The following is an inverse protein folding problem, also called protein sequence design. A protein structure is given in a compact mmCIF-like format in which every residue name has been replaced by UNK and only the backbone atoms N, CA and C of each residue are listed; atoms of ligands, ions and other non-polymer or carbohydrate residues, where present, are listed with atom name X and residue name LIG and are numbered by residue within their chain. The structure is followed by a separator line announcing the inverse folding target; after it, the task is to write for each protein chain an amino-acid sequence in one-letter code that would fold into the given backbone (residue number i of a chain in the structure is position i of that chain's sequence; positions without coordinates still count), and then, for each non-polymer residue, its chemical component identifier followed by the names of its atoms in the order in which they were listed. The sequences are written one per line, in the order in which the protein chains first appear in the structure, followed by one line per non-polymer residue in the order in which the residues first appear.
data_IF_368190975034
#
_entry.id   IF_368190975034
#
_cell.length_a   1.000
_cell.length_b   1.000
_cell.length_c   1.000
_cell.angle_alpha   90.00
_cell.angle_beta   90.00
_cell.angle_gamma   90.00
#
_symmetry.space_group_name_H-M   'P 1'
#
loop_
_entity.id
_entity.type
_entity.pdbx_description
1 polymer ?
#
# COMPACT_ATOMS: atom_id res chain seq x y z
N UNK A 1 7.88 -79.98 -17.51
CA UNK A 1 7.81 -79.24 -16.74
C UNK A 1 7.91 -77.71 -16.99
N UNK A 2 7.08 -77.19 -16.39
CA UNK A 2 6.83 -75.13 -17.35
C UNK A 2 6.85 -74.47 -15.87
N UNK A 3 8.12 -74.44 -15.59
CA UNK A 3 8.02 -73.19 -14.79
C UNK A 3 7.43 -71.47 -14.91
N UNK A 4 5.89 -71.59 -14.46
CA UNK A 4 5.39 -70.32 -13.88
C UNK A 4 6.02 -69.13 -12.95
N UNK A 5 6.58 -68.29 -14.23
CA UNK A 5 7.10 -67.26 -13.28
C UNK A 5 5.82 -66.27 -13.26
N UNK A 6 5.60 -65.67 -11.91
CA UNK A 6 5.24 -65.30 -11.50
C UNK A 6 5.74 -63.59 -10.97
N UNK A 7 5.53 -62.91 -12.25
CA UNK A 7 6.10 -61.04 -12.08
C UNK A 7 5.30 -60.25 -11.47
N UNK A 8 5.43 -60.21 -9.93
CA UNK A 8 4.30 -59.04 -8.71
C UNK A 8 4.78 -57.41 -9.53
N UNK A 9 4.16 -57.23 -10.44
CA UNK A 9 4.13 -55.76 -10.62
C UNK A 9 3.67 -54.88 -9.29
N UNK A 10 4.51 -54.15 -8.42
CA UNK A 10 4.46 -53.29 -8.05
C UNK A 10 3.92 -51.62 -8.22
N UNK A 11 2.64 -51.93 -7.96
CA UNK A 11 2.04 -50.53 -8.84
C UNK A 11 2.47 -49.32 -7.45
N UNK A 12 3.40 -48.69 -7.92
CA UNK A 12 3.70 -47.30 -6.75
C UNK A 12 2.40 -46.29 -7.16
N UNK A 13 1.34 -46.26 -6.71
CA UNK A 13 0.95 -45.06 -7.05
C UNK A 13 1.21 -43.98 -6.10
N UNK A 14 2.20 -42.93 -6.97
CA UNK A 14 2.45 -42.06 -6.68
C UNK A 14 1.13 -41.22 -6.40
N UNK A 15 1.10 -41.21 -4.96
CA UNK A 15 -0.04 -39.72 -4.64
C UNK A 15 0.83 -38.56 -4.57
N UNK A 16 0.03 -37.76 -6.02
CA UNK A 16 1.31 -36.65 -5.96
C UNK A 16 -0.34 -35.91 -5.41
N UNK A 17 -0.05 -35.47 -3.54
CA UNK A 17 -0.66 -34.62 -3.50
C UNK A 17 -0.70 -33.25 -4.31
N UNK A 18 -1.18 -32.50 -4.83
CA UNK A 18 -1.89 -31.32 -5.23
C UNK A 18 -1.95 -30.66 -4.74
N UNK A 19 -0.81 -30.26 -3.83
CA UNK A 19 -1.39 -29.04 -2.92
C UNK A 19 -2.05 -28.16 -4.03
N UNK A 20 -3.13 -27.92 -3.65
CA UNK A 20 -3.96 -26.93 -4.33
C UNK A 20 -3.12 -25.39 -3.81
N UNK A 21 -2.65 -24.88 -4.83
CA UNK A 21 -2.36 -23.90 -4.47
C UNK A 21 -2.87 -22.64 -4.01
N UNK A 22 -3.38 -22.32 -3.07
CA UNK A 22 -4.88 -21.27 -2.62
C UNK A 22 -4.16 -20.05 -3.11
N UNK A 23 -5.28 -19.40 -4.60
CA UNK A 23 -5.25 -18.63 -5.19
C UNK A 23 -5.31 -17.25 -4.06
N UNK A 24 -4.30 -16.59 -4.44
CA UNK A 24 -3.76 -14.78 -3.81
C UNK A 24 -5.07 -14.50 -3.54
N UNK A 25 -5.50 -14.29 -2.26
CA UNK A 25 -7.17 -13.38 -2.04
C UNK A 25 -6.76 -11.72 -2.82
N UNK A 26 -5.66 -11.17 -3.15
CA UNK A 26 -5.98 -9.81 -3.65
C UNK A 26 -6.31 -10.20 -5.43
N UNK A 27 -6.18 -11.42 -6.02
CA UNK A 27 -5.90 -11.46 -7.68
C UNK A 27 -7.34 -10.95 -8.48
N UNK A 28 -8.31 -11.49 -7.44
CA UNK A 28 -10.07 -11.19 -7.37
C UNK A 28 -10.45 -10.05 -6.22
N UNK A 29 -11.68 -9.81 -6.76
CA UNK A 29 -12.34 -8.97 -6.13
C UNK A 29 -12.78 -9.73 -4.53
N UNK A 30 -13.12 -8.79 -3.34
CA UNK A 30 -13.61 -9.82 -2.17
C UNK A 30 -14.87 -10.17 -2.46
N UNK A 31 -15.29 -11.31 -2.03
CA UNK A 31 -16.69 -12.05 -2.35
C UNK A 31 -17.52 -12.01 -1.01
N UNK A 32 -16.71 -11.34 -0.10
CA UNK A 32 -17.67 -10.49 1.37
C UNK A 32 -18.51 -9.60 1.57
N UNK A 33 -19.92 -9.71 2.22
CA UNK A 33 -20.55 -8.87 2.30
C UNK A 33 -19.47 -7.19 2.12
N UNK A 34 -20.20 -6.38 1.49
CA UNK A 34 -19.57 -5.04 1.35
C UNK A 34 -18.46 -5.23 0.33
N UNK A 35 -17.75 -6.00 0.06
CA UNK A 35 -16.54 -5.99 -0.80
C UNK A 35 -15.53 -5.97 0.25
N UNK A 36 -15.28 -6.39 1.66
CA UNK A 36 -14.37 -6.09 2.99
C UNK A 36 -13.55 -7.07 2.78
N UNK A 37 -12.45 -7.25 3.06
CA UNK A 37 -10.91 -8.21 3.19
C UNK A 37 -11.44 -9.11 4.50
N UNK A 38 -10.87 -10.47 3.71
CA UNK A 38 -11.23 -11.57 4.43
C UNK A 38 -10.65 -11.63 5.29
N UNK A 39 -9.78 -11.03 6.26
CA UNK A 39 -8.44 -11.48 6.96
C UNK A 39 -8.17 -12.80 7.34
N UNK A 40 -9.02 -13.92 7.47
CA UNK A 40 -8.59 -15.05 7.92
C UNK A 40 -8.51 -15.82 6.64
N UNK A 41 -8.03 -15.07 5.37
CA UNK A 41 -7.65 -15.82 4.22
C UNK A 41 -6.23 -14.83 4.11
N UNK A 42 -6.18 -13.63 4.52
CA UNK A 42 -5.02 -12.97 3.97
C UNK A 42 -3.93 -12.70 5.08
N UNK A 43 -2.61 -13.67 3.94
CA UNK A 43 -1.61 -13.93 4.91
C UNK A 43 -0.17 -12.82 4.64
N UNK A 44 0.77 -12.85 5.18
CA UNK A 44 2.19 -12.57 4.84
C UNK A 44 2.43 -12.16 3.23
N UNK A 45 2.35 -13.64 3.33
CA UNK A 45 3.11 -14.00 1.97
C UNK A 45 2.37 -13.75 0.83
N UNK A 46 1.07 -13.46 0.74
CA UNK A 46 0.39 -12.56 -0.21
C UNK A 46 0.48 -11.11 -0.76
N UNK A 47 0.87 -10.38 0.39
CA UNK A 47 1.46 -8.93 -0.25
C UNK A 47 2.05 -9.00 -1.28
N UNK A 48 3.50 -9.84 -1.48
CA UNK A 48 4.64 -9.29 -2.33
C UNK A 48 3.97 -9.74 -3.55
N UNK A 49 3.65 -10.71 -3.79
CA UNK A 49 3.37 -11.17 -5.21
C UNK A 49 2.12 -10.30 -5.65
N UNK A 50 0.94 -9.67 -4.84
CA UNK A 50 0.09 -9.04 -5.31
C UNK A 50 0.07 -7.60 -5.61
N UNK A 51 1.11 -7.30 -4.90
CA UNK A 51 1.62 -5.75 -5.30
C UNK A 51 2.59 -5.97 -7.12
N UNK A 52 3.76 -7.09 -6.70
CA UNK A 52 3.85 -6.88 -8.42
C UNK A 52 3.23 -7.58 -9.11
N UNK A 53 2.44 -8.31 -9.06
CA UNK A 53 1.38 -8.78 -10.14
C UNK A 53 0.39 -7.57 -10.50
N UNK A 54 -0.40 -6.41 -9.56
CA UNK A 54 -1.10 -5.46 -9.48
C UNK A 54 0.19 -4.51 -10.28
N UNK A 55 1.05 -4.22 -10.07
CA UNK A 55 1.90 -3.49 -10.82
C UNK A 55 2.39 -3.98 -12.27
N UNK A 56 2.42 -5.06 -12.72
CA UNK A 56 2.20 -5.33 -14.28
C UNK A 56 1.03 -5.30 -14.68
N UNK A 57 0.15 -5.55 -14.02
CA UNK A 57 -1.30 -4.92 -14.98
C UNK A 57 -1.55 -3.94 -15.10
N UNK A 58 -1.28 -2.99 -14.01
CA UNK A 58 -1.40 -1.51 -14.14
C UNK A 58 -0.36 -1.10 -15.11
N UNK A 59 0.66 -1.81 -15.39
CA UNK A 59 1.80 -1.56 -16.88
C UNK A 59 0.93 -1.74 -18.30
N UNK A 60 0.75 -2.69 -17.90
CA UNK A 60 -0.13 -3.45 -19.17
C UNK A 60 -1.16 -2.23 -19.82
N UNK A 61 -2.30 -1.83 -18.61
CA UNK A 61 -3.24 -1.15 -18.89
C UNK A 61 -2.89 0.56 -19.16
N UNK A 62 -1.36 0.88 -18.81
CA UNK A 62 -1.38 2.44 -19.21
C UNK A 62 -0.81 2.12 -20.27
N UNK A 63 0.11 0.95 -20.71
CA UNK A 63 0.12 1.02 -22.08
C UNK A 63 -1.11 0.84 -22.74
N UNK A 64 -2.01 0.24 -23.05
CA UNK A 64 -2.87 -0.03 -23.85
C UNK A 64 -3.39 1.90 -23.95
N UNK A 65 -3.51 2.46 -22.53
CA UNK A 65 -4.33 4.05 -23.06
C UNK A 65 -3.27 5.19 -23.69
N UNK A 66 -1.71 4.62 -23.61
CA UNK A 66 -0.92 5.65 -24.39
C UNK A 66 -0.54 4.63 -25.71
N UNK A 67 -0.79 3.78 -26.24
CA UNK A 67 -0.66 2.85 -27.58
C UNK A 67 -2.55 3.35 -28.22
N UNK A 68 -3.13 3.82 -27.78
CA UNK A 68 -4.60 3.84 -28.50
C UNK A 68 -4.44 4.83 -29.71
N UNK A 69 -4.50 4.44 -30.56
CA UNK A 69 -4.67 5.32 -32.13
C UNK A 69 -5.18 6.17 -32.05
N UNK A 70 -6.37 6.38 -31.48
CA UNK A 70 -7.60 6.99 -31.31
C UNK A 70 -7.08 8.65 -30.88
N UNK A 71 -7.75 9.48 -30.96
CA UNK A 71 -7.92 10.85 -30.09
C UNK A 71 -8.07 11.13 -29.13
N UNK A 72 -6.92 11.80 -28.12
CA UNK A 72 -7.43 11.47 -26.55
C UNK A 72 -9.20 12.11 -26.20
N UNK A 73 -9.69 11.08 -25.62
CA UNK A 73 -11.26 11.45 -25.17
C UNK A 73 -11.24 11.49 -23.57
N UNK A 74 -12.39 11.91 -22.87
CA UNK A 74 -12.46 11.85 -21.36
C UNK A 74 -12.73 10.22 -21.01
N UNK A 75 -13.68 8.75 -21.88
CA UNK A 75 -13.41 8.03 -21.83
C UNK A 75 -12.18 7.22 -22.38
N UNK A 76 -11.41 7.20 -22.72
CA UNK A 76 -10.51 6.56 -23.24
C UNK A 76 -9.08 6.41 -22.63
N UNK A 77 -8.90 7.84 -22.02
CA UNK A 77 -7.75 8.46 -21.45
C UNK A 77 -7.99 8.76 -19.94
N UNK A 78 -9.03 9.07 -19.39
CA UNK A 78 -9.22 9.87 -17.91
C UNK A 78 -10.08 8.85 -17.14
N UNK A 79 -10.77 8.24 -18.17
CA UNK A 79 -11.69 6.66 -17.17
C UNK A 79 -11.01 5.76 -17.24
N UNK A 80 -10.18 5.20 -18.19
CA UNK A 80 -9.11 4.07 -18.56
C UNK A 80 -8.43 4.20 -17.24
N UNK A 81 -7.65 5.63 -16.94
CA UNK A 81 -6.56 5.93 -15.95
C UNK A 81 -6.95 5.68 -14.84
N UNK A 82 -8.33 6.31 -14.47
CA UNK A 82 -8.73 6.27 -13.27
C UNK A 82 -9.46 4.96 -12.88
N UNK A 83 -9.92 3.62 -13.89
CA UNK A 83 -10.04 2.38 -13.68
C UNK A 83 -8.45 1.37 -13.69
N UNK A 84 -7.60 1.82 -13.89
CA UNK A 84 -6.41 1.34 -13.36
C UNK A 84 -5.71 0.82 -12.56
N UNK A 85 -5.09 -0.41 -12.33
CA UNK A 85 -4.48 -0.61 -11.04
C UNK A 85 -5.47 -1.40 -10.21
N UNK A 86 -5.94 -1.69 -10.51
CA UNK A 86 -7.48 -2.68 -9.47
C UNK A 86 -7.04 -3.82 -8.36
N UNK A 87 -5.80 -4.44 -8.66
CA UNK A 87 -5.13 -5.33 -7.88
C UNK A 87 -4.63 -3.96 -6.85
N UNK A 88 -3.57 -3.16 -7.84
CA UNK A 88 -2.71 -2.75 -6.52
C UNK A 88 -3.21 -2.24 -5.71
N UNK A 89 -4.63 -1.46 -5.90
CA UNK A 89 -5.44 -0.49 -5.20
C UNK A 89 -5.95 -0.74 -3.98
N UNK A 90 -6.23 -2.60 -4.17
CA UNK A 90 -6.52 -3.87 -2.97
C UNK A 90 -5.72 -3.76 -2.31
N UNK A 91 -4.46 -4.35 -2.96
CA UNK A 91 -3.85 -4.95 -1.90
C UNK A 91 -2.83 -3.81 -1.12
N UNK A 92 -2.71 -2.58 -1.57
CA UNK A 92 -2.04 -1.07 -1.31
C UNK A 92 -3.38 -0.98 0.13
N UNK A 93 -4.68 -0.89 -0.38
CA UNK A 93 -5.42 -0.17 1.30
C UNK A 93 -5.71 -0.89 2.37
N UNK A 94 -5.78 -2.43 1.90
CA UNK A 94 -5.15 -3.23 3.39
C UNK A 94 -4.23 -3.13 3.72
N UNK A 95 -3.03 -3.48 3.26
CA UNK A 95 -1.60 -3.34 3.55
C UNK A 95 -1.41 -2.12 4.46
N UNK A 96 -1.49 -0.71 3.71
CA UNK A 96 -1.52 0.50 4.44
C UNK A 96 -2.33 0.70 5.70
N UNK A 97 -2.93 0.29 5.19
CA UNK A 97 -4.52 0.44 6.70
C UNK A 97 -3.64 -0.56 7.75
N UNK A 98 -3.00 -1.92 7.73
CA UNK A 98 -2.63 -2.89 8.31
C UNK A 98 -1.57 -2.22 8.68
N UNK A 99 -0.19 -1.70 8.69
CA UNK A 99 1.03 -0.98 8.61
C UNK A 99 0.79 0.40 9.91
N UNK A 100 -0.41 0.89 9.36
CA UNK A 100 -0.51 2.18 10.25
C UNK A 100 -1.33 1.35 11.53
N UNK A 101 -1.98 0.79 11.78
CA UNK A 101 -3.09 0.15 12.46
C UNK A 101 -2.36 -0.50 13.74
N UNK A 102 -2.00 -1.67 12.83
CA UNK A 102 -1.54 -2.90 13.61
C UNK A 102 -0.14 -3.08 13.38
N UNK A 103 0.41 -2.96 12.95
CA UNK A 103 2.56 -3.10 12.21
C UNK A 103 2.63 -4.30 13.26
N UNK A 104 3.78 -5.19 12.43
CA UNK A 104 4.35 -5.84 13.31
C UNK A 104 6.14 -5.50 11.98
N UNK A 105 7.11 -6.39 12.85
CA UNK A 105 8.59 -6.19 12.35
C UNK A 105 8.48 -6.71 10.26
N UNK A 106 7.49 -7.79 10.27
CA UNK A 106 7.40 -8.60 9.46
C UNK A 106 6.58 -8.02 7.83
N UNK A 107 5.55 -6.37 8.55
CA UNK A 107 4.83 -5.85 7.80
C UNK A 107 5.92 -4.54 7.84
N UNK A 108 6.46 -4.19 8.32
CA UNK A 108 7.45 -3.09 8.01
C UNK A 108 8.64 -3.20 7.33
N UNK A 109 9.58 -4.92 7.64
CA UNK A 109 10.04 -4.81 6.81
C UNK A 109 9.92 -4.93 5.43
N UNK A 110 8.44 -5.33 5.29
CA UNK A 110 8.03 -5.45 4.07
C UNK A 110 7.54 -4.05 3.04
N UNK A 111 7.05 -3.32 4.12
CA UNK A 111 7.11 -2.09 4.02
C UNK A 111 7.96 -1.43 3.22
N UNK A 112 9.50 -1.79 3.88
CA UNK A 112 10.94 -0.96 3.43
C UNK A 112 11.48 -1.41 2.33
N UNK A 113 11.00 -2.84 1.69
CA UNK A 113 11.15 -3.34 0.58
C UNK A 113 10.40 -2.93 -0.87
N UNK A 114 8.90 -2.52 -0.23
CA UNK A 114 8.27 -2.46 -1.34
C UNK A 114 7.83 -0.24 -2.02
N UNK A 115 8.58 0.25 -1.02
CA UNK A 115 8.32 1.34 -1.28
C UNK A 115 9.57 2.21 -1.96
N UNK A 116 10.42 1.58 -2.42
CA UNK A 116 11.03 1.97 -3.26
C UNK A 116 10.41 1.77 -4.56
N UNK A 117 10.18 0.23 -5.19
CA UNK A 117 9.19 0.02 -6.13
C UNK A 117 7.92 0.17 -6.47
N UNK A 118 7.09 0.50 -5.36
CA UNK A 118 5.69 1.62 -5.51
C UNK A 118 6.26 3.29 -6.17
N UNK A 119 7.42 3.55 -5.82
CA UNK A 119 7.77 4.98 -5.98
C UNK A 119 8.19 4.87 -6.87
N UNK A 120 9.19 4.07 -7.74
CA UNK A 120 9.05 3.52 -9.14
C UNK A 120 8.42 3.36 -9.92
N UNK A 121 7.47 2.52 -9.69
CA UNK A 121 5.79 2.62 -10.41
C UNK A 121 5.14 3.93 -10.59
N UNK A 122 4.95 4.40 -9.60
CA UNK A 122 4.17 5.92 -9.38
C UNK A 122 4.72 6.71 -10.18
N UNK A 123 6.45 7.11 -10.64
CA UNK A 123 7.12 7.86 -11.61
C UNK A 123 6.80 7.32 -13.07
N UNK A 124 6.89 5.96 -13.12
CA UNK A 124 6.63 5.82 -14.19
C UNK A 124 5.23 5.93 -15.08
N UNK A 125 4.29 6.18 -14.49
CA UNK A 125 2.81 6.19 -14.79
C UNK A 125 3.14 8.30 -14.85
N UNK A 126 3.13 8.83 -13.43
CA UNK A 126 2.99 10.69 -13.69
C UNK A 126 4.24 11.23 -14.59
N UNK A 127 5.69 10.46 -14.43
CA UNK A 127 6.50 11.18 -15.52
C UNK A 127 6.71 10.61 -16.83
N UNK A 128 4.96 9.83 -17.24
CA UNK A 128 5.09 9.37 -18.82
C UNK A 128 4.32 10.57 -19.79
N UNK A 129 5.50 11.26 -20.39
CA UNK A 129 5.37 11.94 -21.25
C UNK A 129 4.16 11.88 -22.35
N UNK A 130 4.06 10.29 -22.72
CA UNK A 130 3.40 10.09 -23.92
C UNK A 130 1.56 10.57 -22.95
N UNK A 131 1.46 9.74 -21.71
CA UNK A 131 0.49 9.62 -21.22
C UNK A 131 -0.16 11.09 -20.89
N UNK A 132 0.74 12.05 -20.02
CA UNK A 132 1.01 13.06 -19.72
C UNK A 132 -0.02 14.14 -21.42
N UNK A 133 0.70 13.56 -22.24
CA UNK A 133 0.22 14.71 -23.19
C UNK A 133 -1.26 13.85 -23.64
N UNK A 134 -1.66 12.41 -23.63
CA UNK A 134 -2.86 12.54 -23.53
C UNK A 134 -4.05 13.33 -22.73
N UNK A 135 -3.94 13.14 -21.55
CA UNK A 135 -4.12 13.81 -20.49
C UNK A 135 -4.48 15.46 -20.46
N UNK A 136 -3.03 16.22 -21.12
CA UNK A 136 -3.11 17.39 -21.63
C UNK A 136 -4.31 17.63 -22.93
N UNK A 137 -4.45 16.83 -23.72
CA UNK A 137 -5.10 16.85 -24.89
C UNK A 137 -6.66 16.99 -24.26
N UNK A 138 -7.13 16.03 -23.61
CA UNK A 138 -8.67 16.35 -22.97
C UNK A 138 -8.91 17.82 -22.18
N UNK A 139 -8.15 17.88 -21.28
CA UNK A 139 -7.88 19.27 -20.30
C UNK A 139 -7.81 20.34 -21.59
N UNK A 140 -7.43 20.62 -22.60
CA UNK A 140 -6.93 21.30 -23.72
C UNK A 140 -8.54 21.38 -24.16
N UNK A 141 -9.12 20.37 -24.47
CA UNK A 141 -10.36 20.42 -25.67
C UNK A 141 -11.35 20.38 -24.58
N UNK A 142 -11.47 20.48 -22.86
CA UNK A 142 -12.50 20.80 -22.34
C UNK A 142 -12.38 22.98 -22.56
N UNK A 143 -10.83 23.43 -22.09
CA UNK A 143 -10.80 24.63 -22.01
C UNK A 143 -11.46 25.59 -23.36
N UNK A 144 -11.27 25.00 -24.29
CA UNK A 144 -11.27 24.86 -25.47
C UNK A 144 -13.28 25.12 -25.92
N UNK A 145 -13.87 24.35 -25.18
CA UNK A 145 -14.94 24.25 -25.36
C UNK A 145 -16.06 23.19 -26.03
N UNK A 146 -14.61 22.27 -26.92
CA UNK A 146 -14.92 21.27 -27.54
C UNK A 146 -15.60 20.09 -27.20
N UNK A 147 -15.70 19.67 -25.82
CA UNK A 147 -16.03 18.65 -24.69
C UNK A 147 -16.72 19.09 -23.59
N UNK A 148 -18.41 19.12 -23.53
CA UNK A 148 -18.95 19.68 -21.92
C UNK A 148 -18.60 17.95 -21.16
N UNK A 149 -18.19 18.64 -19.84
CA UNK A 149 -18.17 17.48 -18.90
C UNK A 149 -18.69 17.74 -17.63
N UNK A 150 -19.72 16.82 -16.43
CA UNK A 150 -20.29 16.90 -15.84
C UNK A 150 -19.27 17.55 -14.63
N UNK A 151 -19.57 18.33 -13.75
CA UNK A 151 -18.85 18.76 -12.23
C UNK A 151 -18.00 17.76 -11.74
N UNK A 152 -18.45 16.54 -11.93
CA UNK A 152 -17.42 15.34 -11.61
C UNK A 152 -16.12 14.97 -12.17
N UNK A 153 -16.90 15.12 -14.03
CA UNK A 153 -15.98 14.58 -14.66
C UNK A 153 -15.00 15.83 -14.92
N UNK A 154 -14.94 17.31 -14.45
CA UNK A 154 -14.38 18.30 -14.28
C UNK A 154 -13.15 18.22 -13.53
N UNK A 155 -13.68 17.81 -12.19
CA UNK A 155 -13.31 17.86 -11.50
C UNK A 155 -11.95 16.40 -11.43
N UNK A 156 -12.36 15.13 -11.88
CA UNK A 156 -11.47 14.10 -12.26
C UNK A 156 -10.41 14.69 -12.40
N UNK A 157 -10.73 15.03 -14.28
CA UNK A 157 -9.84 15.43 -14.93
C UNK A 157 -8.42 16.37 -14.49
N UNK A 158 -8.95 17.79 -14.09
CA UNK A 158 -8.55 18.33 -13.31
C UNK A 158 -7.43 18.10 -12.48
N UNK A 159 -7.93 17.31 -11.26
CA UNK A 159 -6.79 16.49 -10.35
C UNK A 159 -5.84 15.38 -11.35
N UNK A 160 -6.18 14.83 -11.79
CA UNK A 160 -5.41 14.25 -13.16
C UNK A 160 -3.96 14.83 -13.53
N UNK A 161 -4.59 16.40 -14.35
CA UNK A 161 -4.00 17.13 -15.36
C UNK A 161 -2.91 17.70 -14.14
N UNK A 162 -3.39 18.00 -12.62
CA UNK A 162 -2.55 18.73 -11.76
C UNK A 162 -1.60 17.93 -11.39
N UNK A 163 -2.05 16.74 -10.94
CA UNK A 163 -1.04 15.26 -10.35
C UNK A 163 -0.17 15.16 -11.38
N UNK A 164 0.05 15.11 -12.80
CA UNK A 164 1.22 15.18 -13.65
C UNK A 164 1.80 16.57 -13.54
N UNK A 165 1.54 17.72 -13.62
CA UNK A 165 2.31 18.71 -13.67
C UNK A 165 2.84 18.56 -12.65
N UNK A 166 2.41 18.07 -11.29
CA UNK A 166 2.78 18.97 -10.01
C UNK A 166 3.89 17.79 -10.10
N UNK A 167 4.14 16.14 -10.58
CA UNK A 167 4.62 15.45 -10.58
C UNK A 167 5.96 15.43 -11.36
N UNK A 168 6.16 16.46 -11.84
CA UNK A 168 7.06 17.00 -13.22
C UNK A 168 7.17 16.22 -14.72
N UNK A 169 5.58 15.64 -15.25
CA UNK A 169 5.48 15.49 -16.53
C UNK A 169 6.26 15.81 -17.20
N UNK A 170 6.09 17.70 -17.32
CA UNK A 170 6.59 18.61 -18.13
C UNK A 170 8.18 18.90 -18.05
N UNK A 171 9.00 18.23 -17.46
CA UNK A 171 10.00 18.13 -17.03
C UNK A 171 11.05 17.87 -18.16
N UNK A 172 12.29 18.14 -18.50
CA UNK A 172 13.11 17.43 -19.46
C UNK A 172 13.80 16.21 -19.11
N UNK A 173 14.46 15.10 -19.70
CA UNK A 173 14.27 13.87 -19.65
C UNK A 173 15.48 14.23 -18.09
N UNK A 174 16.82 15.14 -18.60
CA UNK A 174 17.76 14.72 -17.16
C UNK A 174 17.05 15.79 -15.83
N UNK A 175 16.29 16.35 -15.54
CA UNK A 175 15.35 16.75 -14.70
C UNK A 175 14.71 15.54 -14.43
N UNK A 176 13.72 14.80 -15.19
CA UNK A 176 13.55 13.70 -14.60
C UNK A 176 14.11 12.86 -14.41
N UNK A 177 15.37 12.26 -15.00
CA UNK A 177 15.76 11.44 -14.20
C UNK A 177 16.25 11.56 -12.49
N UNK A 178 16.88 12.97 -12.54
CA UNK A 178 17.21 13.47 -11.08
C UNK A 178 16.13 13.33 -10.17
N UNK A 179 14.58 13.68 -10.68
CA UNK A 179 13.21 14.10 -9.47
C UNK A 179 13.73 12.41 -9.25
N UNK A 180 13.81 11.47 -10.47
CA UNK A 180 13.18 9.47 -9.69
C UNK A 180 14.30 9.59 -8.70
N UNK A 181 16.13 9.61 -8.58
CA UNK A 181 16.25 9.42 -7.59
C UNK A 181 16.22 10.29 -6.60
N UNK A 182 15.57 10.99 -6.41
CA UNK A 182 15.22 12.02 -5.09
C UNK A 182 14.00 10.90 -4.35
N UNK A 183 12.97 10.81 -5.65
CA UNK A 183 11.88 10.26 -5.25
C UNK A 183 11.95 8.61 -4.56
N UNK A 184 12.99 7.91 -4.95
CA UNK A 184 13.61 6.79 -4.52
C UNK A 184 14.44 6.83 -2.92
N UNK A 185 15.08 8.03 -3.05
CA UNK A 185 15.27 8.41 -1.63
C UNK A 185 14.63 8.77 -0.92
N UNK A 186 13.40 9.57 -1.14
CA UNK A 186 12.61 10.17 -0.11
C UNK A 186 11.56 8.65 0.54
N UNK A 187 11.36 7.98 -0.61
CA UNK A 187 10.18 6.98 -0.23
C UNK A 187 11.24 5.96 0.87
N UNK A 188 12.46 6.04 1.23
CA UNK A 188 13.27 5.45 1.54
C UNK A 188 13.26 6.16 2.98
N UNK A 189 13.62 6.84 3.01
CA UNK A 189 13.91 8.11 4.37
C UNK A 189 12.67 7.95 4.83
N UNK A 190 11.25 8.19 4.15
CA UNK A 190 10.34 8.78 4.94
C UNK A 190 9.56 7.93 5.88
N UNK A 191 9.68 6.17 5.25
CA UNK A 191 9.46 5.34 5.67
C UNK A 191 10.47 4.76 7.68
N UNK A 192 11.65 5.06 7.16
CA UNK A 192 12.79 5.34 8.31
C UNK A 192 12.54 6.54 9.36
N UNK A 193 11.84 7.60 8.68
CA UNK A 193 11.59 8.38 9.71
C UNK A 193 10.57 8.22 10.33
N UNK A 194 9.30 7.51 10.09
CA UNK A 194 8.24 6.86 10.71
C UNK A 194 8.23 5.85 11.69
N UNK A 195 9.31 5.08 10.94
CA UNK A 195 9.33 4.03 12.50
C UNK A 195 10.25 4.50 13.23
N UNK A 196 10.99 5.36 13.24
CA UNK A 196 11.94 6.33 13.96
C UNK A 196 10.79 7.35 15.01
N UNK A 197 10.09 7.49 14.55
CA UNK A 197 9.19 8.35 15.66
C UNK A 197 8.14 7.10 16.48
N UNK A 198 7.37 5.89 15.45
CA UNK A 198 7.20 4.90 16.42
C UNK A 198 8.19 4.21 17.08
N UNK A 199 9.16 3.92 17.40
CA UNK A 199 10.16 3.47 17.94
C UNK A 199 10.60 4.18 19.28
N UNK A 200 10.36 5.81 19.17
CA UNK A 200 10.32 6.94 19.97
C UNK A 200 9.28 6.90 20.81
N UNK A 201 8.47 6.69 20.15
CA UNK A 201 7.31 6.63 21.32
C UNK A 201 6.72 5.66 21.76
N UNK A 202 6.81 4.40 21.73
CA UNK A 202 6.94 3.21 22.32
C UNK A 202 8.03 3.11 23.33
N UNK A 203 9.58 4.06 23.14
CA UNK A 203 10.72 3.65 24.32
C UNK A 203 10.44 4.57 25.41
N UNK A 204 9.34 6.17 24.80
CA UNK A 204 9.16 7.43 25.89
C UNK A 204 8.13 6.91 27.38
N UNK A 205 9.02 7.14 28.35
CA UNK A 205 8.21 6.93 29.65
C UNK A 205 8.56 8.13 31.13
N UNK A 206 7.51 8.48 31.04
CA UNK A 206 7.71 9.37 32.04
C UNK A 206 7.32 8.81 33.30
N UNK A 207 8.81 8.29 34.20
CA UNK A 207 8.56 7.64 35.97
C UNK A 207 7.81 8.93 36.59
N UNK A 208 7.14 8.79 37.29
CA UNK A 208 6.79 9.48 38.57
C UNK A 208 7.10 8.65 39.41
N UNK A 209 7.75 9.81 40.73
CA UNK A 209 8.41 8.62 41.88
C UNK A 209 7.57 9.28 43.21
N UNK A 210 7.13 10.53 43.09
CA UNK A 210 5.90 10.84 44.78
C UNK A 210 4.72 10.96 44.14
N UNK A 211 3.91 11.08 44.69
CA UNK A 211 2.66 10.87 44.69
C UNK A 211 2.28 12.10 44.69
N UNK A 212 2.60 13.02 45.29
CA UNK A 212 2.34 14.55 45.02
C UNK A 212 2.58 15.32 44.02
N UNK A 213 3.46 14.75 42.88
CA UNK A 213 3.42 15.25 41.50
C UNK A 213 2.55 14.49 40.86
N UNK A 214 1.21 13.76 41.09
CA UNK A 214 0.25 13.62 40.37
C UNK A 214 -1.24 14.37 41.08
N UNK A 215 -1.12 15.21 41.57
CA UNK A 215 -2.22 15.76 42.54
C UNK A 215 -2.97 16.74 41.25
N UNK A 216 -4.51 16.71 41.14
CA UNK A 216 -5.00 17.38 40.20
C UNK A 216 -5.51 15.77 39.76
N UNK A 217 -4.65 15.27 39.07
CA UNK A 217 -4.93 13.82 38.65
C UNK A 217 -6.70 13.04 38.83
N UNK A 218 -7.09 12.65 37.93
CA UNK A 218 -8.16 11.54 38.63
C UNK A 218 -7.78 10.59 39.02
N UNK A 219 -8.43 9.96 39.89
CA UNK A 219 -7.86 8.29 40.35
C UNK A 219 -7.63 7.25 39.43
N UNK A 220 -8.40 7.62 38.37
CA UNK A 220 -8.25 6.08 37.41
C UNK A 220 -7.31 6.36 36.80
N UNK A 221 -6.93 7.89 36.42
CA UNK A 221 -5.56 7.79 35.75
C UNK A 221 -4.17 7.59 36.47
N UNK A 222 -4.44 7.63 37.68
CA UNK A 222 -3.64 7.55 38.90
C UNK A 222 -3.28 5.60 38.52
N UNK A 223 -4.23 5.49 38.91
CA UNK A 223 -4.53 3.73 39.20
C UNK A 223 -3.91 3.14 37.82
N UNK A 224 -4.20 3.78 36.08
CA UNK A 224 -3.95 3.19 35.34
C UNK A 224 -2.17 3.18 34.94
N UNK A 225 -1.67 4.31 35.15
CA UNK A 225 -0.20 4.92 35.69
C UNK A 225 0.43 3.85 36.52
N UNK A 226 -0.25 3.58 37.81
CA UNK A 226 0.35 2.71 38.95
C UNK A 226 0.60 1.14 37.81
N UNK A 227 -0.56 0.56 37.09
CA UNK A 227 -0.81 -0.60 36.43
C UNK A 227 0.62 -0.78 35.24
N UNK A 228 0.40 0.64 34.71
CA UNK A 228 1.63 0.36 33.45
C UNK A 228 2.95 0.70 33.85
N UNK A 229 3.32 0.62 35.49
CA UNK A 229 4.46 0.87 36.38
C UNK A 229 4.99 -0.26 36.75
N UNK A 230 3.94 -0.98 37.27
CA UNK A 230 4.04 -2.51 37.68
C UNK A 230 4.27 -3.41 36.22
N UNK A 231 3.54 -3.02 35.63
CA UNK A 231 3.98 -3.82 33.94
C UNK A 231 5.18 -3.98 33.50
N UNK A 232 5.47 -2.29 33.63
CA UNK A 232 7.52 -2.01 33.29
C UNK A 232 8.16 -2.28 34.43
N UNK A 233 7.44 -3.34 35.57
CA UNK A 233 8.63 -3.59 36.29
C UNK A 233 9.38 -2.41 37.65
N UNK A 234 8.10 -1.22 37.39
CA UNK A 234 8.61 -0.40 38.11
C UNK A 234 7.54 0.12 39.32
N UNK A 235 7.21 -1.09 40.44
CA UNK A 235 6.26 -1.14 41.06
C UNK A 235 6.40 -0.27 41.97
N UNK A 236 5.33 0.13 42.71
CA UNK A 236 5.43 1.44 43.72
C UNK A 236 5.57 2.90 42.92
N UNK A 237 5.85 2.99 41.79
CA UNK A 237 6.16 4.44 41.11
C UNK A 237 4.77 4.42 40.13
N UNK A 238 4.60 5.75 39.02
CA UNK A 238 3.67 5.78 38.33
C UNK A 238 4.34 6.22 37.21
N UNK A 239 4.24 5.40 36.23
CA UNK A 239 4.66 5.16 34.53
C UNK A 239 3.32 6.21 33.40
N UNK A 240 3.48 7.29 32.52
CA UNK A 240 2.99 7.25 31.40
C UNK A 240 3.91 7.27 30.34
N UNK A 241 3.00 6.46 29.37
CA UNK A 241 3.89 6.64 28.12
C UNK A 241 2.76 7.20 26.95
N UNK A 242 3.11 8.08 25.86
CA UNK A 242 2.58 8.32 24.94
C UNK A 242 1.79 7.70 24.74
N UNK A 243 1.55 6.69 24.78
CA UNK A 243 0.29 5.80 24.35
C UNK A 243 -0.83 6.04 25.15
N UNK A 244 -0.71 6.57 26.42
CA UNK A 244 -1.85 6.59 27.28
C UNK A 244 -2.84 7.76 26.82
N UNK A 245 -2.10 9.21 26.07
CA UNK A 245 -2.55 10.55 25.70
C UNK A 245 -3.09 10.44 24.66
N UNK A 246 -3.31 9.06 23.60
CA UNK A 246 -4.39 9.09 23.11
C UNK A 246 -5.37 8.28 23.11
N UNK A 247 -5.35 7.66 24.17
CA UNK A 247 -7.17 7.66 24.37
C UNK A 247 -8.15 8.44 25.40
N UNK A 248 -7.13 9.50 25.84
CA UNK A 248 -7.98 10.71 26.58
C UNK A 248 -8.45 11.95 25.59
#
# INVERSE_FOLDING_TARGET
MKRLLFTLATCCVMCACEQKTEMNPFFTEFQTEYGAPDFTKIRLEHYEPAFLKGIEEQNAEIKAIVDNPEEPTFENTIVALDKSGGILARVSGVFFALTEADTNDSLTALNEKMAPVLSEHSDNIYLNQDLYKRVADVHQQEKEGKITLTTEQHRLLDKYYKAFVRSGAGLDAGKQSRLREINKELSTLGIAFDNHILNENNAYQLVIENEADLAGLPEWVKAGAAEEAKAAGKEGKWLQSLAFFAIC
#
